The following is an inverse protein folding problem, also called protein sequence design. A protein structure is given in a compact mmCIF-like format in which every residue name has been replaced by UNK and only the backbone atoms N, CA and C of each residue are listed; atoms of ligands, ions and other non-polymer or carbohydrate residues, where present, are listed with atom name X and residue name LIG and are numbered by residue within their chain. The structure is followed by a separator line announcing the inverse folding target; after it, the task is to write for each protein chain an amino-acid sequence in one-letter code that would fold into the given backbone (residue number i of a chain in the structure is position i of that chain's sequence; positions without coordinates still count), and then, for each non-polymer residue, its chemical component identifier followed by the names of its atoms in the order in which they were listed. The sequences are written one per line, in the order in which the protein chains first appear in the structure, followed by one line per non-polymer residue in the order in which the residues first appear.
data_IF_302552518687
#
_entry.id   IF_302552518687
#
_cell.length_a   1.000
_cell.length_b   1.000
_cell.length_c   1.000
_cell.angle_alpha   90.00
_cell.angle_beta   90.00
_cell.angle_gamma   90.00
#
_symmetry.space_group_name_H-M   'P 1'
#
loop_
_entity.id
_entity.type
_entity.pdbx_description
1 polymer ?
#
# COMPACT_ATOMS: atom_id res chain seq x y z
N UNK A 1 61.99 16.15 29.56
CA UNK A 1 60.75 15.89 30.69
C UNK A 1 59.66 17.34 30.10
N UNK A 2 58.80 17.17 29.69
CA UNK A 2 57.93 18.21 28.60
C UNK A 2 57.44 18.71 30.20
N UNK A 3 57.51 19.83 30.89
CA UNK A 3 56.16 20.33 31.32
C UNK A 3 55.18 21.46 30.21
N UNK A 4 53.83 20.89 30.45
CA UNK A 4 53.14 21.41 29.65
C UNK A 4 52.51 22.65 30.54
N UNK A 5 52.58 23.55 29.84
CA UNK A 5 52.03 24.56 31.04
C UNK A 5 50.16 24.57 31.30
N UNK A 6 49.81 24.54 32.14
CA UNK A 6 48.59 24.12 32.32
C UNK A 6 47.18 25.71 31.67
N UNK A 7 47.66 26.29 31.21
CA UNK A 7 47.14 27.25 29.92
C UNK A 7 47.39 26.63 28.60
N UNK A 8 47.57 25.82 28.21
CA UNK A 8 47.90 24.99 27.06
C UNK A 8 46.65 24.00 27.61
N UNK A 9 46.77 23.19 28.38
CA UNK A 9 45.45 22.69 28.67
C UNK A 9 44.36 22.99 28.66
N UNK A 10 43.93 24.14 29.14
CA UNK A 10 42.27 24.70 29.49
C UNK A 10 42.26 24.68 27.54
N UNK A 11 43.31 25.71 26.84
CA UNK A 11 42.82 25.35 25.34
C UNK A 11 42.54 24.87 24.62
N UNK A 12 43.08 23.79 25.02
CA UNK A 12 42.99 21.89 24.22
C UNK A 12 41.23 21.69 24.70
N UNK A 13 41.00 21.84 25.95
CA UNK A 13 40.13 21.34 26.25
C UNK A 13 38.74 22.50 25.66
N UNK A 14 38.69 23.59 25.99
CA UNK A 14 37.78 24.41 25.28
C UNK A 14 37.55 24.03 23.90
N UNK A 15 39.24 24.12 23.07
CA UNK A 15 38.84 23.75 21.75
C UNK A 15 38.14 22.42 20.96
N UNK A 16 38.39 21.16 22.11
CA UNK A 16 37.64 20.07 21.76
C UNK A 16 35.57 20.50 22.10
N UNK A 17 35.85 21.01 23.07
CA UNK A 17 34.33 21.27 23.68
C UNK A 17 33.47 22.09 22.38
N UNK A 18 33.84 22.90 21.81
CA UNK A 18 33.58 23.63 20.61
C UNK A 18 33.56 23.14 19.46
N UNK A 19 34.00 22.13 19.46
CA UNK A 19 34.01 21.04 17.73
C UNK A 19 33.01 20.01 18.29
N UNK A 20 33.11 19.63 19.11
CA UNK A 20 31.72 18.32 19.57
C UNK A 20 30.31 18.92 19.78
N UNK A 21 30.24 19.88 19.85
CA UNK A 21 29.10 21.04 20.17
C UNK A 21 28.77 21.09 18.47
N UNK A 22 29.44 21.76 17.88
CA UNK A 22 29.46 21.81 16.42
C UNK A 22 28.75 20.81 15.43
N UNK A 23 29.35 19.61 15.55
CA UNK A 23 29.33 17.99 15.09
C UNK A 23 27.80 17.98 15.74
N UNK A 24 27.29 17.53 16.83
CA UNK A 24 25.96 17.90 17.64
C UNK A 24 24.94 18.09 17.11
N UNK A 25 25.33 19.32 16.62
CA UNK A 25 24.19 20.41 15.91
C UNK A 25 23.69 19.99 14.01
N UNK A 26 25.32 19.91 13.28
CA UNK A 26 25.20 19.48 12.21
C UNK A 26 24.45 18.18 11.93
N UNK A 27 25.07 17.14 12.72
CA UNK A 27 23.75 15.82 12.93
C UNK A 27 22.53 16.01 13.10
N UNK A 28 22.06 16.82 14.49
CA UNK A 28 20.64 17.17 14.13
C UNK A 28 20.18 17.47 12.81
N UNK A 29 20.50 18.42 12.12
CA UNK A 29 19.81 18.91 11.12
C UNK A 29 19.99 18.28 9.92
N UNK A 30 21.02 17.03 9.95
CA UNK A 30 20.76 16.00 8.39
C UNK A 30 19.17 15.03 8.83
N UNK A 31 18.97 14.85 10.14
CA UNK A 31 18.16 13.63 10.65
C UNK A 31 16.68 14.37 10.35
N UNK A 32 16.61 15.95 11.08
CA UNK A 32 15.24 16.50 10.54
C UNK A 32 15.01 16.32 8.95
N UNK A 33 15.89 16.92 8.40
CA UNK A 33 16.01 16.87 6.85
C UNK A 33 15.98 15.06 6.61
N UNK A 34 16.26 14.17 6.85
CA UNK A 34 15.80 13.11 6.47
C UNK A 34 14.00 12.46 6.52
N UNK A 35 13.59 13.14 7.74
CA UNK A 35 12.11 12.98 7.42
C UNK A 35 11.30 13.69 6.95
N UNK A 36 11.51 14.36 6.54
CA UNK A 36 11.07 15.63 5.57
C UNK A 36 11.02 14.98 4.42
N UNK A 37 11.77 14.25 3.54
CA UNK A 37 12.43 13.63 2.39
C UNK A 37 11.15 12.58 2.34
N UNK A 38 11.24 11.91 3.41
CA UNK A 38 10.36 10.61 3.44
C UNK A 38 8.86 10.48 3.71
N UNK A 39 8.77 11.41 4.02
CA UNK A 39 6.65 11.86 4.00
C UNK A 39 6.13 12.45 3.32
N UNK A 40 6.31 12.78 2.06
CA UNK A 40 5.54 12.81 1.02
C UNK A 40 4.83 11.83 0.06
N UNK A 41 3.93 11.11 0.93
CA UNK A 41 3.54 10.22 -0.34
C UNK A 41 3.36 10.70 -1.64
N UNK A 42 4.34 9.78 -2.89
CA UNK A 42 3.89 9.97 -4.09
C UNK A 42 2.56 9.28 -4.55
N UNK A 43 1.51 10.51 -4.64
CA UNK A 43 0.51 10.59 -5.08
C UNK A 43 0.63 10.00 -6.62
N UNK A 44 0.24 9.11 -6.92
CA UNK A 44 0.34 8.35 -8.34
C UNK A 44 -1.11 8.75 -8.53
N UNK A 45 -1.40 10.15 -9.40
CA UNK A 45 -2.77 10.24 -9.84
C UNK A 45 -2.34 9.54 -10.95
N UNK A 46 -3.02 8.39 -11.59
CA UNK A 46 -2.42 7.30 -12.56
C UNK A 46 -3.79 8.40 -13.95
N UNK A 47 -3.27 9.18 -14.36
CA UNK A 47 -4.13 9.76 -15.55
C UNK A 47 -4.27 8.60 -16.27
N UNK A 48 -5.78 7.93 -15.94
CA UNK A 48 -5.84 7.37 -17.12
C UNK A 48 -6.62 7.66 -18.42
N UNK A 49 -6.03 7.78 -19.16
CA UNK A 49 -6.36 8.87 -20.25
C UNK A 49 -7.70 7.90 -21.20
N UNK A 50 -8.99 8.48 -20.52
CA UNK A 50 -9.84 8.55 -21.77
C UNK A 50 -10.54 7.08 -22.15
N UNK A 51 -10.00 5.87 -21.93
CA UNK A 51 -9.96 4.94 -22.23
C UNK A 51 -11.51 4.21 -22.22
N UNK A 52 -12.55 4.92 -23.24
CA UNK A 52 -13.59 4.42 -23.06
C UNK A 52 -13.34 2.99 -23.14
N UNK A 53 -13.31 1.67 -22.56
CA UNK A 53 -13.48 0.91 -22.06
C UNK A 53 -14.98 0.98 -21.74
N UNK A 54 -15.64 0.40 -22.71
CA UNK A 54 -17.04 0.09 -21.89
C UNK A 54 -17.29 -0.69 -20.62
N UNK A 55 -17.92 0.56 -19.71
CA UNK A 55 -18.00 -0.10 -18.43
C UNK A 55 -18.98 -0.60 -18.17
N UNK A 56 -19.02 -1.70 -18.83
CA UNK A 56 -20.16 -2.28 -18.57
C UNK A 56 -20.32 -3.93 -18.24
N UNK A 57 -19.16 -4.21 -18.13
CA UNK A 57 -18.70 -5.06 -17.40
C UNK A 57 -18.66 -5.02 -16.05
N UNK A 58 -18.74 -4.21 -15.09
CA UNK A 58 -18.79 -4.36 -13.85
C UNK A 58 -19.09 -5.27 -13.00
N UNK A 59 -17.81 -6.14 -12.56
CA UNK A 59 -18.53 -7.80 -11.78
C UNK A 59 -19.20 -7.15 -11.12
N UNK A 60 -20.43 -6.82 -10.84
CA UNK A 60 -21.20 -6.90 -9.69
C UNK A 60 -20.76 -7.66 -8.30
N UNK A 61 -20.23 -7.21 -7.30
CA UNK A 61 -19.58 -8.28 -6.05
C UNK A 61 -17.89 -9.06 -6.70
N UNK A 62 -17.28 -8.36 -7.46
CA UNK A 62 -15.67 -9.10 -7.70
C UNK A 62 -14.55 -8.17 -6.61
N UNK A 63 -13.87 -9.32 -6.42
CA UNK A 63 -13.13 -8.50 -5.56
C UNK A 63 -11.56 -8.73 -6.42
N UNK A 64 -10.86 -7.94 -5.99
CA UNK A 64 -9.26 -7.76 -6.52
C UNK A 64 -8.49 -8.15 -5.43
N UNK A 65 -7.23 -9.05 -5.17
CA UNK A 65 -7.00 -9.60 -4.02
C UNK A 65 -5.49 -9.28 -4.82
N UNK A 66 -4.41 -8.89 -4.16
CA UNK A 66 -2.68 -8.80 -4.13
C UNK A 66 -2.03 -9.54 -2.94
N UNK A 67 -1.71 -10.59 -3.72
CA UNK A 67 -0.82 -11.54 -2.98
C UNK A 67 0.59 -10.85 -2.56
N UNK A 68 1.44 -10.80 -1.61
CA UNK A 68 2.94 -10.69 -1.16
C UNK A 68 3.80 -11.02 -2.23
N UNK A 69 4.81 -10.82 -2.38
CA UNK A 69 5.80 -11.04 -3.32
C UNK A 69 6.31 -12.81 -2.77
N UNK A 70 6.17 -13.64 -3.85
CA UNK A 70 6.60 -15.44 -3.64
C UNK A 70 5.11 -16.01 -2.93
N UNK A 71 4.08 -15.70 -2.35
CA UNK A 71 3.09 -16.39 -2.03
C UNK A 71 2.07 -16.53 -2.50
N UNK A 72 1.81 -18.12 -2.83
CA UNK A 72 0.93 -18.70 -3.68
C UNK A 72 -0.09 -18.33 -3.63
N UNK A 73 -1.17 -19.12 -4.22
CA UNK A 73 -2.48 -19.41 -4.19
C UNK A 73 -2.69 -20.49 -3.15
N UNK A 74 -2.17 -21.25 -3.23
CA UNK A 74 -2.26 -22.56 -2.03
C UNK A 74 -1.77 -21.96 -0.77
N UNK A 75 -0.50 -22.08 -0.68
CA UNK A 75 -0.46 -21.09 0.45
C UNK A 75 -1.43 -20.39 1.45
N UNK A 76 -2.00 -19.01 0.12
CA UNK A 76 -2.94 -18.10 1.02
C UNK A 76 -4.14 -19.17 1.87
N UNK A 77 -4.85 -20.30 0.53
CA UNK A 77 -5.65 -20.92 1.05
C UNK A 77 -5.27 -21.59 2.03
N UNK A 78 -4.21 -22.01 2.78
CA UNK A 78 -4.18 -23.03 3.74
C UNK A 78 -4.22 -22.20 4.87
N UNK A 79 -3.49 -20.78 4.75
CA UNK A 79 -3.29 -19.70 6.27
C UNK A 79 -4.85 -19.57 6.39
N UNK A 80 -5.78 -18.96 5.56
CA UNK A 80 -7.05 -18.88 5.67
C UNK A 80 -7.58 -20.01 6.17
N UNK A 81 -7.38 -21.30 6.12
CA UNK A 81 -8.02 -22.25 6.55
C UNK A 81 -9.19 -23.11 5.85
N UNK A 82 -9.34 -22.24 4.43
CA UNK A 82 -10.26 -22.50 3.31
C UNK A 82 -9.86 -22.53 2.36
N UNK A 83 -10.29 -23.47 0.87
CA UNK A 83 -10.19 -23.40 -0.46
C UNK A 83 -10.87 -22.04 -1.12
N UNK A 84 -10.10 -21.39 -1.67
CA UNK A 84 -10.15 -20.18 -2.30
C UNK A 84 -10.54 -20.24 -3.73
N UNK A 85 -10.02 -21.63 -4.85
CA UNK A 85 -10.17 -22.03 -6.03
C UNK A 85 -10.97 -22.11 -6.07
N UNK A 86 -12.59 -21.94 -5.50
CA UNK A 86 -13.99 -22.11 -6.51
C UNK A 86 -14.23 -20.56 -6.16
N UNK A 87 -13.99 -20.10 -5.91
CA UNK A 87 -14.35 -18.35 -5.56
C UNK A 87 -13.61 -17.30 -6.17
N UNK A 88 -12.16 -17.88 -7.11
CA UNK A 88 -11.21 -17.36 -7.85
C UNK A 88 -11.75 -17.50 -9.75
N UNK A 89 -12.36 -16.30 -10.05
CA UNK A 89 -12.44 -16.34 -11.38
C UNK A 89 -11.35 -16.17 -12.26
N UNK A 90 -10.52 -15.59 -11.96
CA UNK A 90 -8.87 -15.35 -13.00
C UNK A 90 -7.88 -14.71 -12.34
N UNK A 91 -7.27 -15.59 -12.58
CA UNK A 91 -5.85 -15.13 -12.25
C UNK A 91 -5.08 -13.71 -13.31
N UNK A 92 -4.62 -12.57 -12.58
CA UNK A 92 -4.04 -11.71 -13.17
C UNK A 92 -2.44 -11.54 -13.56
N UNK A 93 -1.93 -11.79 -15.21
CA UNK A 93 -0.10 -11.86 -15.07
C UNK A 93 0.36 -10.78 -15.57
N UNK A 94 0.18 -9.88 -14.46
CA UNK A 94 0.69 -8.53 -15.04
C UNK A 94 1.98 -8.05 -14.29
N UNK A 95 1.97 -8.84 -13.00
CA UNK A 95 2.91 -8.74 -12.51
C UNK A 95 3.85 -9.98 -12.43
N UNK A 96 4.90 -10.62 -13.08
CA UNK A 96 5.94 -11.70 -12.96
C UNK A 96 6.00 -12.31 -11.45
N UNK A 97 5.87 -11.52 -10.49
CA UNK A 97 6.70 -11.98 -9.25
C UNK A 97 5.44 -12.06 -8.59
N UNK A 98 4.30 -11.58 -8.48
CA UNK A 98 2.70 -11.45 -7.73
C UNK A 98 1.74 -12.25 -8.24
N UNK A 99 0.88 -12.73 -7.76
CA UNK A 99 0.05 -13.32 -7.83
C UNK A 99 -1.48 -12.22 -7.68
N UNK A 100 -1.93 -11.83 -8.29
CA UNK A 100 -3.09 -10.73 -8.65
C UNK A 100 -4.21 -11.94 -8.78
N UNK A 101 -5.31 -11.90 -8.16
CA UNK A 101 -6.69 -12.69 -8.47
C UNK A 101 -7.72 -11.86 -8.63
N UNK A 102 -8.42 -12.43 -9.41
CA UNK A 102 -9.94 -11.79 -9.16
C UNK A 102 -11.02 -12.83 -8.35
N UNK A 103 -11.64 -12.56 -7.21
CA UNK A 103 -12.79 -13.11 -6.48
C UNK A 103 -14.36 -12.69 -7.05
N UNK A 104 -14.84 -13.89 -6.92
CA UNK A 104 -16.23 -13.73 -6.93
C UNK A 104 -16.77 -14.17 -6.03
N UNK A 105 -18.41 -13.95 -5.50
CA UNK A 105 -19.17 -14.90 -4.87
C UNK A 105 -18.56 -15.22 -3.38
N UNK A 106 -17.59 -14.29 -2.86
CA UNK A 106 -17.19 -13.98 -1.40
C UNK A 106 -17.94 -13.88 -0.38
N UNK A 107 -18.70 -14.62 0.54
CA UNK A 107 -19.01 -14.50 1.78
C UNK A 107 -18.25 -13.74 3.08
N UNK A 108 -19.17 -12.52 3.70
CA UNK A 108 -18.28 -11.43 4.82
C UNK A 108 -17.01 -12.16 5.39
N UNK A 109 -17.53 -13.69 5.88
CA UNK A 109 -16.72 -14.56 6.75
C UNK A 109 -15.44 -14.63 5.64
N UNK A 110 -15.64 -15.07 4.77
CA UNK A 110 -14.21 -14.91 4.28
C UNK A 110 -13.65 -13.96 3.13
N UNK A 111 -14.54 -12.92 3.34
CA UNK A 111 -13.83 -11.46 2.63
C UNK A 111 -12.66 -11.62 4.32
N UNK A 112 -13.33 -11.61 5.23
CA UNK A 112 -12.57 -11.29 6.68
C UNK A 112 -12.05 -11.95 6.68
N UNK A 113 -11.32 -13.58 6.77
CA UNK A 113 -10.26 -14.33 6.43
C UNK A 113 -9.18 -13.30 5.58
N UNK A 114 -10.02 -13.01 4.36
CA UNK A 114 -8.60 -12.80 3.95
C UNK A 114 -8.17 -11.58 3.81
N UNK A 115 -8.80 -10.77 4.10
CA UNK A 115 -8.20 -9.75 4.87
C UNK A 115 -7.21 -9.90 6.23
N UNK A 116 -7.50 -10.65 6.76
CA UNK A 116 -7.05 -11.18 8.18
C UNK A 116 -5.46 -11.60 7.32
N UNK A 117 -5.15 -12.07 6.44
CA UNK A 117 -4.15 -13.14 6.01
C UNK A 117 -2.74 -11.95 5.84
N UNK A 118 -1.68 -12.00 6.64
CA UNK A 118 -0.53 -11.00 6.89
C UNK A 118 0.16 -10.68 5.57
N UNK A 119 -0.01 -11.48 5.04
CA UNK A 119 0.36 -11.85 3.25
C UNK A 119 -0.05 -11.17 2.00
N UNK A 120 -1.34 -10.57 2.53
CA UNK A 120 -2.45 -9.79 1.87
C UNK A 120 -1.84 -8.59 1.49
N UNK A 121 -1.37 -7.92 0.86
CA UNK A 121 -1.05 -6.50 0.17
C UNK A 121 -2.17 -5.48 0.51
N UNK A 122 -2.89 -6.24 -0.18
CA UNK A 122 -4.18 -4.83 -0.56
C UNK A 122 -5.75 -5.91 -1.28
N UNK A 123 -6.76 -5.40 -0.67
CA UNK A 123 -8.08 -6.18 -1.28
C UNK A 123 -8.50 -4.41 -1.77
N UNK A 124 -9.12 -5.11 -2.70
CA UNK A 124 -10.42 -3.99 -3.18
C UNK A 124 -11.67 -4.69 -3.98
N UNK A 125 -12.56 -3.78 -3.77
CA UNK A 125 -14.05 -4.31 -3.74
C UNK A 125 -14.64 -3.59 -4.51
N UNK A 126 -15.70 -4.31 -5.94
CA UNK A 126 -15.86 -3.39 -6.54
C UNK A 126 -17.67 -2.98 -5.51
N UNK A 127 -17.82 -1.98 -5.66
CA UNK A 127 -19.00 -1.24 -5.06
C UNK A 127 -20.33 -2.12 -5.87
N UNK A 128 -20.93 -2.44 -4.58
CA UNK A 128 -22.18 -3.01 -5.14
C UNK A 128 -23.06 -2.00 -5.87
N UNK A 129 -23.21 -2.48 -6.77
CA UNK A 129 -23.94 -1.97 -8.14
C UNK A 129 -25.92 -2.66 -7.17
N UNK A 130 -26.50 -1.57 -6.45
CA UNK A 130 -27.71 -1.42 -6.41
C UNK A 130 -28.58 -1.91 -7.27
N UNK A 131 -28.46 -2.41 -8.22
CA UNK A 131 -29.74 -2.50 -9.68
C UNK A 131 -31.08 -2.56 -8.78
N UNK A 132 -31.02 -1.30 -8.49
CA UNK A 132 -32.18 -0.57 -7.90
C UNK A 132 -33.53 -1.29 -9.25
N UNK A 133 -34.04 -2.12 -8.76
CA UNK A 133 -35.39 -2.99 -9.84
C UNK A 133 -36.28 -1.87 -9.70
N UNK A 134 -36.10 -0.60 -10.13
CA UNK A 134 -36.80 0.79 -10.54
C UNK A 134 -36.94 0.24 -12.19
N UNK A 135 -38.08 -0.64 -12.00
CA UNK A 135 -38.99 -0.94 -13.23
C UNK A 135 -39.80 0.39 -13.31
N UNK A 136 -38.88 1.68 -13.50
CA UNK A 136 -39.67 2.94 -13.59
C UNK A 136 -39.77 3.36 -15.67
N UNK A 137 -41.23 2.44 -16.07
CA UNK A 137 -41.72 2.70 -17.16
C UNK A 137 -41.55 4.04 -17.65
N UNK A 138 -40.79 4.63 -18.35
CA UNK A 138 -40.65 5.42 -19.49
C UNK A 138 -42.04 5.55 -20.17
N UNK A 139 -42.70 6.50 -20.26
CA UNK A 139 -43.68 6.37 -21.38
C UNK A 139 -43.18 7.57 -21.95
N UNK A 140 -42.75 7.51 -22.94
CA UNK A 140 -42.27 8.40 -24.13
C UNK A 140 -43.89 8.80 -24.88
N UNK A 141 -44.48 10.02 -24.09
CA UNK A 141 -45.52 11.18 -24.89
C UNK A 141 -44.45 11.69 -25.74
N UNK A 142 -44.84 11.64 -26.96
CA UNK A 142 -44.37 12.98 -28.18
C UNK A 142 -45.64 13.29 -28.04
N UNK A 143 -45.51 14.92 -28.09
CA UNK A 143 -46.38 16.07 -28.58
C UNK A 143 -45.76 16.63 -29.26
#
# INVERSE_FOLDING_TARGET
MLIISPRICILVVMFWRQKLLTLALLGTLLAISWKYFTLKPVQYEALFPNSKLSCEQVIAQGYIVYLALSYTLEQHSMTIHRDITPHVERILNFHEDKVVYVGQAIDDDLLTAIQADPNVESVYHSPKIFTDGGNGGRRNTFS
#
